data_IF_832710358827
#
_entry.id   IF_832710358827
#
_cell.length_a   1.000
_cell.length_b   1.000
_cell.length_c   1.000
_cell.angle_alpha   90.00
_cell.angle_beta   90.00
_cell.angle_gamma   90.00
#
_symmetry.space_group_name_H-M   'P 1'
#
loop_
_entity.id
_entity.type
_entity.pdbx_description
1 polymer ?
#
# COMPACT_ATOMS: atom_id res chain seq x y z
N UNK A 1 -12.36 53.53 29.16
CA UNK A 1 -12.33 53.01 28.68
C UNK A 1 -12.76 51.84 30.09
N UNK A 2 -13.25 50.54 30.18
CA UNK A 2 -13.82 49.75 31.27
C UNK A 2 -12.73 48.69 30.70
N UNK A 3 -11.81 48.77 32.37
CA UNK A 3 -10.41 47.87 31.94
C UNK A 3 -10.92 46.46 32.08
N UNK A 4 -12.11 45.91 32.47
CA UNK A 4 -12.56 44.91 32.96
C UNK A 4 -13.13 44.30 31.44
N UNK A 5 -13.76 44.86 30.62
CA UNK A 5 -13.85 44.78 29.16
C UNK A 5 -12.64 44.28 28.12
N UNK A 6 -11.17 45.07 28.58
CA UNK A 6 -9.98 44.81 27.75
C UNK A 6 -9.73 43.65 28.27
N UNK A 7 -9.44 43.16 29.95
CA UNK A 7 -9.43 42.13 30.07
C UNK A 7 -10.06 40.96 29.43
N UNK A 8 -11.53 40.68 29.23
CA UNK A 8 -12.06 39.80 28.72
C UNK A 8 -11.94 39.76 27.25
N UNK A 9 -11.84 40.97 26.46
CA UNK A 9 -11.42 40.80 25.22
C UNK A 9 -9.71 40.20 24.97
N UNK A 10 -8.85 40.05 25.64
CA UNK A 10 -7.86 39.99 25.65
C UNK A 10 -7.45 38.15 26.08
N UNK A 11 -8.46 38.11 27.08
CA UNK A 11 -8.67 36.54 27.45
C UNK A 11 -9.87 35.38 27.24
N UNK A 12 -10.67 36.42 26.42
CA UNK A 12 -11.89 35.54 25.97
C UNK A 12 -11.42 34.88 24.62
N UNK A 13 -11.00 33.40 24.58
CA UNK A 13 -10.68 32.70 23.54
C UNK A 13 -12.02 31.63 23.44
N UNK A 14 -12.64 31.79 22.66
CA UNK A 14 -14.28 31.25 22.35
C UNK A 14 -13.24 29.83 21.77
N UNK A 15 -12.39 29.43 21.62
CA UNK A 15 -11.41 27.57 21.72
C UNK A 15 -10.75 27.94 22.62
N UNK A 16 -10.94 28.20 23.90
CA UNK A 16 -10.23 27.62 25.36
C UNK A 16 -11.22 26.26 25.47
N UNK A 17 -11.13 25.54 24.57
CA UNK A 17 -11.93 24.12 24.60
C UNK A 17 -10.83 23.19 24.99
N UNK A 18 -10.92 22.61 26.68
CA UNK A 18 -9.15 21.21 26.57
C UNK A 18 -9.27 20.64 25.43
N UNK A 19 -10.35 20.21 24.70
CA UNK A 19 -9.74 20.04 23.19
C UNK A 19 -8.46 20.58 22.49
N UNK A 20 -8.64 22.19 22.50
CA UNK A 20 -7.31 22.75 22.00
C UNK A 20 -6.19 22.53 22.55
N UNK A 21 -6.28 22.72 23.22
CA UNK A 21 -4.69 22.24 24.61
C UNK A 21 -4.33 20.87 24.52
N UNK A 22 -5.23 19.67 24.23
CA UNK A 22 -4.68 18.31 23.92
C UNK A 22 -4.26 18.62 22.51
N UNK A 23 -5.17 19.08 21.42
CA UNK A 23 -4.70 19.16 20.59
C UNK A 23 -3.21 20.18 19.77
N UNK A 24 -2.57 21.04 20.64
CA UNK A 24 -1.61 22.00 20.86
C UNK A 24 -0.25 20.22 21.60
N UNK A 25 -0.43 20.32 22.58
CA UNK A 25 0.49 18.81 23.11
C UNK A 25 0.41 17.81 21.87
N UNK A 26 -0.58 17.25 21.62
CA UNK A 26 -0.40 15.99 20.21
C UNK A 26 0.39 16.13 19.02
N UNK A 27 -0.07 17.47 19.11
CA UNK A 27 1.17 17.99 17.51
C UNK A 27 2.20 17.66 17.69
N UNK A 28 3.22 18.27 18.19
CA UNK A 28 4.79 17.48 18.29
C UNK A 28 4.76 15.66 18.09
N UNK A 29 3.93 15.52 18.88
CA UNK A 29 3.76 13.93 18.95
C UNK A 29 3.48 13.28 17.63
N UNK A 30 2.58 14.03 16.91
CA UNK A 30 1.91 12.86 15.56
C UNK A 30 2.69 13.65 14.70
N UNK A 31 3.47 14.63 14.64
CA UNK A 31 4.70 15.12 13.74
C UNK A 31 5.39 13.87 13.74
N UNK A 32 5.70 13.45 15.20
CA UNK A 32 7.20 12.84 15.38
C UNK A 32 6.65 11.29 14.87
N UNK A 33 5.77 10.90 14.85
CA UNK A 33 4.91 9.83 14.85
C UNK A 33 5.06 9.43 13.08
N UNK A 34 4.56 10.81 12.38
CA UNK A 34 4.70 10.93 10.92
C UNK A 34 6.18 10.67 10.45
N UNK A 35 6.99 11.42 11.01
CA UNK A 35 8.50 11.29 10.45
C UNK A 35 8.88 9.62 11.15
N UNK A 36 8.38 9.13 11.46
CA UNK A 36 8.74 7.48 12.00
C UNK A 36 8.05 6.52 11.01
N UNK A 37 6.92 6.81 10.14
CA UNK A 37 6.30 6.02 9.37
C UNK A 37 6.83 6.58 7.98
N UNK A 38 7.80 7.75 7.88
CA UNK A 38 7.98 8.42 6.89
C UNK A 38 9.31 7.13 6.53
N UNK A 39 10.48 7.08 7.55
CA UNK A 39 11.53 6.07 7.42
C UNK A 39 11.29 4.99 7.31
N UNK A 40 9.77 4.39 8.17
CA UNK A 40 9.33 2.94 7.80
C UNK A 40 8.78 2.76 6.49
N UNK A 41 8.18 3.16 5.93
CA UNK A 41 7.68 3.57 4.87
C UNK A 41 9.53 3.49 3.42
N UNK A 42 10.19 3.76 3.67
CA UNK A 42 11.53 3.67 3.18
C UNK A 42 11.96 2.45 3.29
N UNK A 43 12.13 1.97 4.14
CA UNK A 43 12.50 0.93 5.01
C UNK A 43 11.62 -0.14 4.00
N UNK A 44 10.66 -0.41 4.14
CA UNK A 44 9.54 -0.84 3.59
C UNK A 44 9.88 -0.90 2.07
N UNK A 45 10.06 0.36 1.19
CA UNK A 45 10.65 0.45 -0.07
C UNK A 45 11.69 -0.64 -0.35
N UNK A 46 12.85 -0.27 0.35
CA UNK A 46 14.17 -1.10 0.31
C UNK A 46 13.70 -2.45 0.26
N UNK A 47 13.13 -2.57 1.47
CA UNK A 47 12.56 -4.34 1.68
C UNK A 47 12.12 -5.07 0.56
N UNK A 48 11.20 -4.22 0.21
CA UNK A 48 10.49 -4.86 -0.92
C UNK A 48 10.70 -4.76 -2.68
N UNK A 49 12.32 -3.89 -2.82
CA UNK A 49 13.13 -3.87 -3.76
C UNK A 49 14.29 -5.31 -3.41
N UNK A 50 14.84 -5.40 -2.09
CA UNK A 50 15.99 -6.79 -1.77
C UNK A 50 14.68 -8.39 -1.94
N UNK A 51 13.30 -7.83 -1.66
CA UNK A 51 12.34 -9.09 -1.83
C UNK A 51 12.54 -9.33 -3.56
N UNK A 52 12.17 -8.76 -4.10
CA UNK A 52 12.12 -9.20 -5.71
C UNK A 52 12.27 -9.19 -6.17
N UNK A 53 14.17 -8.83 -6.16
CA UNK A 53 15.46 -9.00 -6.27
C UNK A 53 15.33 -10.34 -6.29
N UNK A 54 15.27 -11.01 -4.32
CA UNK A 54 15.76 -12.20 -4.52
C UNK A 54 14.31 -13.38 -5.24
N UNK A 55 13.29 -13.16 -5.55
CA UNK A 55 12.38 -14.28 -6.04
C UNK A 55 12.86 -14.32 -7.55
N UNK A 56 13.60 -13.02 -8.04
CA UNK A 56 14.15 -13.20 -9.37
C UNK A 56 15.34 -14.27 -9.56
N UNK A 57 15.92 -14.00 -8.66
CA UNK A 57 17.35 -14.92 -8.50
C UNK A 57 16.73 -16.07 -8.11
N UNK A 58 16.05 -16.58 -7.18
CA UNK A 58 15.44 -17.89 -6.98
C UNK A 58 14.50 -18.41 -7.95
N UNK A 59 14.09 -17.23 -9.14
CA UNK A 59 13.42 -18.30 -10.25
C UNK A 59 14.36 -18.68 -11.02
N UNK A 60 15.20 -17.84 -11.48
CA UNK A 60 16.09 -18.07 -12.42
C UNK A 60 17.11 -19.16 -12.06
N UNK A 61 17.29 -19.45 -10.62
CA UNK A 61 18.54 -20.06 -10.22
C UNK A 61 18.25 -21.40 -9.95
N UNK A 62 16.79 -21.20 -9.14
CA UNK A 62 16.83 -23.04 -9.05
C UNK A 62 15.15 -23.21 -9.46
N UNK A 63 14.34 -22.66 -9.63
CA UNK A 63 13.11 -22.70 -10.60
C UNK A 63 13.18 -22.94 -11.59
N UNK A 64 13.81 -22.18 -13.01
CA UNK A 64 13.90 -22.77 -14.29
C UNK A 64 15.07 -24.25 -14.49
N UNK A 65 15.94 -24.23 -14.17
CA UNK A 65 16.74 -25.59 -14.18
C UNK A 65 15.79 -26.57 -13.92
N UNK A 66 14.72 -26.39 -13.12
CA UNK A 66 13.76 -27.53 -12.96
C UNK A 66 12.56 -27.69 -13.89
N UNK A 67 12.10 -26.37 -14.15
CA UNK A 67 11.11 -26.97 -15.08
C UNK A 67 11.60 -26.73 -16.85
N UNK A 68 13.12 -26.56 -16.69
CA UNK A 68 13.13 -26.81 -18.48
C UNK A 68 13.58 -28.86 -18.63
N UNK A 69 13.58 -29.31 -17.28
CA UNK A 69 13.75 -30.68 -17.39
C UNK A 69 11.88 -31.51 -17.25
N UNK A 70 11.32 -30.43 -17.55
CA UNK A 70 9.03 -30.96 -17.25
C UNK A 70 8.99 -30.65 -19.09
N UNK A 71 7.33 -30.59 -19.33
CA UNK A 71 6.92 -30.80 -20.22
C UNK A 71 6.93 -29.38 -20.58
N UNK A 72 6.99 -29.19 -22.10
CA UNK A 72 7.02 -27.77 -22.69
C UNK A 72 5.78 -26.76 -22.36
N UNK A 73 4.89 -27.78 -22.02
CA UNK A 73 3.68 -26.62 -21.78
C UNK A 73 3.63 -26.27 -20.33
N UNK A 74 4.46 -26.66 -19.42
CA UNK A 74 4.64 -26.68 -17.71
C UNK A 74 5.82 -25.29 -17.83
N UNK A 75 6.44 -25.41 -18.79
CA UNK A 75 7.50 -24.40 -19.03
C UNK A 75 7.04 -23.14 -19.75
N UNK A 76 6.22 -23.06 -20.55
CA UNK A 76 5.70 -22.09 -21.48
C UNK A 76 4.48 -21.18 -20.09
N UNK A 77 3.78 -21.95 -19.53
CA UNK A 77 2.81 -21.63 -18.43
C UNK A 77 3.46 -20.46 -17.25
N UNK A 78 4.77 -21.22 -17.02
CA UNK A 78 5.56 -20.40 -16.06
C UNK A 78 6.79 -19.47 -16.25
N UNK A 79 6.89 -19.33 -17.27
CA UNK A 79 7.45 -18.55 -18.67
C UNK A 79 7.10 -17.27 -18.90
N UNK A 80 5.63 -17.15 -19.09
CA UNK A 80 4.31 -16.38 -19.73
C UNK A 80 4.06 -15.50 -18.29
N UNK A 81 3.24 -16.70 -17.68
CA UNK A 81 3.63 -16.13 -16.22
C UNK A 81 4.38 -14.84 -14.94
N UNK A 82 5.68 -15.93 -15.17
CA UNK A 82 6.62 -15.42 -14.95
C UNK A 82 7.28 -13.75 -15.70
N UNK A 83 7.09 -13.85 -16.76
CA UNK A 83 7.60 -12.75 -17.16
C UNK A 83 6.59 -11.30 -17.00
N UNK A 84 5.26 -11.86 -16.97
CA UNK A 84 4.08 -11.20 -16.82
C UNK A 84 3.69 -10.22 -15.61
N UNK A 85 4.55 -11.51 -14.37
CA UNK A 85 4.23 -10.88 -13.00
C UNK A 85 5.29 -9.63 -13.33
N UNK A 86 6.84 -10.07 -13.59
CA UNK A 86 8.12 -9.07 -13.87
C UNK A 86 7.33 -7.78 -14.02
N UNK A 87 6.79 -7.55 -15.08
CA UNK A 87 6.38 -6.38 -15.80
C UNK A 87 5.23 -5.72 -14.93
N UNK A 88 4.58 -6.43 -14.43
CA UNK A 88 3.50 -5.94 -13.21
C UNK A 88 4.13 -5.01 -11.88
N UNK A 89 5.32 -5.92 -11.53
CA UNK A 89 5.91 -5.42 -10.24
C UNK A 89 6.73 -4.40 -10.84
N UNK A 90 7.07 -4.26 -11.88
CA UNK A 90 8.04 -2.89 -12.24
C UNK A 90 7.38 -1.66 -12.41
N UNK A 91 6.30 -1.70 -12.99
CA UNK A 91 5.30 -0.94 -13.63
C UNK A 91 4.58 -0.23 -12.50
N UNK A 92 4.14 -1.34 -11.23
CA UNK A 92 3.63 -0.69 -9.52
C UNK A 92 4.86 -0.04 -8.77
N UNK A 93 6.06 -0.39 -8.94
CA UNK A 93 7.31 -0.03 -8.15
C UNK A 93 7.47 1.69 -8.77
N UNK A 94 7.56 1.18 -9.98
CA UNK A 94 7.67 2.99 -11.37
C UNK A 94 6.81 3.83 -10.70
N UNK A 95 5.48 3.34 -10.67
CA UNK A 95 4.68 4.05 -9.97
C UNK A 95 4.13 4.64 -8.65
N UNK A 96 4.90 3.71 -7.56
CA UNK A 96 5.32 3.73 -6.19
C UNK A 96 6.40 5.47 -6.37
N UNK A 97 7.77 4.98 -6.91
CA UNK A 97 8.20 5.47 -7.28
C UNK A 97 8.31 6.74 -7.65
N UNK A 98 7.50 7.10 -8.65
CA UNK A 98 7.21 8.76 -9.12
C UNK A 98 6.19 9.02 -8.25
N UNK A 99 5.00 8.33 -7.55
CA UNK A 99 4.47 9.01 -6.64
C UNK A 99 5.49 9.76 -5.26
N UNK A 100 6.25 8.92 -4.83
CA UNK A 100 7.32 9.27 -3.80
C UNK A 100 8.13 10.51 -4.65
N UNK A 101 8.89 10.18 -5.18
CA UNK A 101 9.67 11.37 -5.86
C UNK A 101 9.25 12.27 -6.22
N UNK A 102 7.98 13.06 -6.41
CA UNK A 102 6.85 13.38 -6.81
C UNK A 102 6.25 14.85 -5.53
N UNK A 103 6.36 13.48 -4.39
CA UNK A 103 6.09 14.12 -2.77
C UNK A 103 7.09 14.33 -2.32
N UNK A 104 8.49 13.81 -2.78
CA UNK A 104 10.09 14.17 -2.58
C UNK A 104 10.77 15.28 -2.60
N UNK A 105 10.46 15.25 -4.16
CA UNK A 105 10.93 17.21 -5.07
C UNK A 105 10.30 18.09 -4.57
N UNK A 106 9.59 17.95 -4.57
CA UNK A 106 8.30 18.99 -3.91
C UNK A 106 9.04 19.35 -2.33
N UNK A 107 9.35 18.77 -0.88
CA UNK A 107 9.86 18.81 -0.42
C UNK A 107 11.64 19.05 -0.18
N UNK A 108 11.83 18.30 -0.99
CA UNK A 108 13.53 18.39 -0.96
C UNK A 108 14.31 19.78 -1.70
N UNK A 109 13.20 20.34 -2.49
CA UNK A 109 14.03 21.38 -3.29
C UNK A 109 14.17 22.73 -2.35
N UNK A 110 13.15 22.24 -0.78
CA UNK A 110 13.03 23.39 -0.07
C UNK A 110 13.83 23.54 0.69
N UNK A 111 14.92 22.66 1.11
CA UNK A 111 16.31 21.99 2.28
C UNK A 111 17.33 20.55 1.47
N UNK A 112 18.09 21.51 1.42
CA UNK A 112 19.59 20.82 1.10
C UNK A 112 19.81 20.16 -0.25
N UNK A 113 21.06 20.35 -0.75
CA UNK A 113 22.01 19.08 -1.17
C UNK A 113 23.54 20.08 -1.11
N UNK A 114 24.14 19.00 -0.67
CA UNK A 114 25.45 18.74 -1.78
C UNK A 114 26.10 17.31 -2.11
N UNK A 115 26.52 17.29 -3.17
CA UNK A 115 26.68 15.70 -4.01
C UNK A 115 27.82 14.80 -3.22
N UNK A 116 27.36 13.60 -2.83
CA UNK A 116 27.37 12.25 -2.65
C UNK A 116 27.93 11.60 -3.67
N UNK A 117 28.87 10.89 -4.32
CA UNK A 117 28.64 10.10 -5.82
C UNK A 117 28.89 8.71 -5.04
N UNK A 118 27.83 7.89 -4.75
CA UNK A 118 27.79 6.48 -4.47
C UNK A 118 28.06 5.66 -5.40
N UNK A 119 29.03 4.77 -5.60
CA UNK A 119 29.35 4.24 -6.91
C UNK A 119 28.61 2.77 -6.42
N UNK A 120 27.43 2.31 -6.73
CA UNK A 120 26.34 1.44 -6.09
C UNK A 120 26.90 0.09 -7.31
N UNK A 121 27.44 0.38 -8.58
CA UNK A 121 27.85 -0.49 -9.50
C UNK A 121 29.03 -1.24 -8.83
N UNK A 122 29.89 -1.00 -8.65
CA UNK A 122 31.20 -1.95 -8.24
C UNK A 122 31.01 -2.30 -6.69
N UNK A 123 29.65 -2.10 -5.62
CA UNK A 123 29.78 -3.22 -4.61
C UNK A 123 29.00 -4.83 -5.41
N UNK A 124 27.98 -4.08 -6.23
CA UNK A 124 26.82 -4.89 -7.38
C UNK A 124 27.73 -6.24 -7.66
N UNK A 125 28.57 -5.72 -8.32
CA UNK A 125 29.76 -6.44 -9.15
C UNK A 125 30.97 -7.47 -8.12
N UNK A 126 31.10 -7.31 -7.11
CA UNK A 126 32.00 -7.81 -6.14
C UNK A 126 30.88 -8.99 -5.29
N UNK A 127 29.32 -8.89 -5.60
CA UNK A 127 28.86 -9.93 -4.72
C UNK A 127 28.57 -11.21 -5.88
N UNK A 128 28.95 -10.94 -6.92
CA UNK A 128 28.10 -11.98 -7.85
C UNK A 128 29.37 -12.98 -7.96
N UNK A 129 30.47 -12.88 -7.50
CA UNK A 129 31.53 -14.27 -7.39
C UNK A 129 31.37 -15.96 -7.34
N UNK A 130 31.09 -16.60 -8.39
CA UNK A 130 31.04 -18.15 -8.32
C UNK A 130 31.91 -18.88 -7.65
N UNK A 131 31.85 -19.28 -6.67
CA UNK A 131 32.58 -20.11 -5.87
C UNK A 131 32.51 -21.68 -6.03
N UNK A 132 34.31 -22.03 -5.98
CA UNK A 132 34.57 -23.27 -6.14
C UNK A 132 33.78 -24.69 -5.96
N UNK A 133 33.83 -26.11 -5.90
CA UNK A 133 32.80 -26.87 -5.83
C UNK A 133 32.92 -27.26 -4.15
N UNK A 134 33.99 -26.95 -3.29
CA UNK A 134 33.99 -26.70 -1.58
C UNK A 134 32.48 -26.03 -0.98
N UNK A 135 31.76 -25.33 -2.10
CA UNK A 135 30.68 -24.37 -0.94
C UNK A 135 29.50 -25.14 -1.44
N UNK A 136 28.94 -26.53 -1.90
CA UNK A 136 27.60 -26.57 -2.09
C UNK A 136 26.77 -26.35 -0.39
N UNK A 137 27.22 -26.47 0.36
CA UNK A 137 26.81 -26.30 2.23
C UNK A 137 26.70 -25.01 2.09
N UNK A 138 27.40 -24.25 2.06
CA UNK A 138 26.94 -22.75 2.17
C UNK A 138 26.10 -22.53 1.32
N UNK A 139 25.87 -22.49 0.24
CA UNK A 139 24.53 -22.68 -1.03
C UNK A 139 23.68 -23.44 -0.42
N UNK A 140 23.73 -24.35 -0.15
CA UNK A 140 21.96 -25.15 0.72
C UNK A 140 21.80 -24.34 1.74
N UNK A 141 22.67 -23.61 2.38
CA UNK A 141 22.42 -22.79 3.31
C UNK A 141 21.69 -21.79 3.37
N UNK A 142 22.11 -20.77 2.51
CA UNK A 142 22.07 -19.43 2.00
C UNK A 142 20.42 -19.83 1.13
N UNK A 143 19.91 -20.94 0.53
CA UNK A 143 19.16 -20.87 -0.03
C UNK A 143 17.98 -21.30 0.45
N UNK A 144 18.51 -21.70 1.93
CA UNK A 144 17.44 -22.26 2.53
C UNK A 144 16.70 -20.42 3.62
N UNK A 145 17.98 -20.77 4.01
CA UNK A 145 17.48 -18.88 4.59
C UNK A 145 16.69 -18.28 3.39
N UNK A 146 16.96 -18.15 2.13
CA UNK A 146 16.12 -17.21 1.57
C UNK A 146 14.82 -17.56 1.41
N UNK A 147 14.55 -18.73 1.52
CA UNK A 147 13.58 -19.57 1.17
C UNK A 147 12.33 -19.36 2.32
N UNK A 148 13.55 -19.64 3.49
CA UNK A 148 12.28 -19.26 5.05
C UNK A 148 12.08 -17.70 5.03
N UNK A 149 12.99 -16.62 4.53
CA UNK A 149 12.54 -15.02 4.38
C UNK A 149 11.13 -15.46 3.42
N UNK A 150 11.43 -15.11 2.07
CA UNK A 150 10.20 -15.14 0.96
C UNK A 150 9.14 -16.00 2.05
N UNK A 151 9.08 -17.18 2.70
CA UNK A 151 7.46 -17.67 3.70
C UNK A 151 7.40 -16.64 4.46
N UNK A 152 7.71 -16.32 5.52
CA UNK A 152 7.35 -15.37 6.43
C UNK A 152 7.06 -14.26 5.56
N UNK A 153 7.80 -13.58 4.12
CA UNK A 153 7.09 -12.38 3.86
C UNK A 153 5.91 -12.68 3.30
N UNK A 154 5.15 -13.85 2.75
CA UNK A 154 3.90 -14.40 2.20
C UNK A 154 2.81 -14.04 3.31
N UNK A 155 3.26 -14.42 4.50
CA UNK A 155 2.65 -15.00 5.73
C UNK A 155 1.97 -13.06 5.95
N UNK A 156 3.46 -12.37 6.17
CA UNK A 156 3.27 -10.63 6.62
C UNK A 156 2.59 -10.11 5.99
N UNK A 157 2.63 -10.00 4.32
CA UNK A 157 1.94 -9.24 3.44
C UNK A 157 0.12 -9.96 3.20
N UNK A 158 0.46 -11.00 2.93
CA UNK A 158 -0.68 -12.65 2.92
C UNK A 158 -1.75 -11.86 4.00
N UNK A 159 -1.43 -12.16 5.22
CA UNK A 159 -2.03 -11.12 6.26
C UNK A 159 -2.58 -9.57 6.31
N UNK A 160 -1.73 -8.75 5.95
CA UNK A 160 -2.15 -7.46 5.85
C UNK A 160 -3.11 -6.93 4.97
N UNK A 161 -2.60 -8.31 3.69
CA UNK A 161 -3.86 -7.75 2.78
C UNK A 161 -5.24 -8.64 2.72
N UNK A 162 -5.47 -9.71 3.84
CA UNK A 162 -6.13 -10.30 3.83
C UNK A 162 -7.33 -8.95 4.96
N UNK A 163 -6.76 -8.80 6.25
CA UNK A 163 -7.43 -7.48 6.59
C UNK A 163 -7.66 -6.40 5.90
N UNK A 164 -7.17 -6.00 4.70
CA UNK A 164 -7.13 -5.13 4.14
C UNK A 164 -8.68 -5.73 2.93
N UNK A 165 -8.49 -6.63 2.75
CA UNK A 165 -9.48 -7.15 1.67
C UNK A 165 -10.82 -7.48 2.83
N UNK A 166 -10.54 -7.67 4.10
CA UNK A 166 -12.01 -8.03 4.84
C UNK A 166 -12.90 -6.40 4.60
N UNK A 167 -11.83 -5.06 4.94
CA UNK A 167 -12.02 -3.91 5.41
C UNK A 167 -12.79 -3.54 4.43
N UNK A 168 -12.08 -3.80 2.89
CA UNK A 168 -12.97 -3.35 1.56
C UNK A 168 -14.23 -4.14 1.35
N UNK A 169 -14.37 -5.37 1.80
CA UNK A 169 -15.87 -6.03 1.60
C UNK A 169 -16.49 -5.54 2.27
N UNK A 170 -16.68 -4.85 3.00
CA UNK A 170 -17.39 -4.17 4.18
C UNK A 170 -17.56 -2.71 4.24
N UNK A 171 -17.09 -2.53 3.17
CA UNK A 171 -17.08 -0.86 2.44
C UNK A 171 -16.29 0.06 2.88
N UNK A 172 -15.89 -0.15 4.04
CA UNK A 172 -14.98 0.48 5.29
C UNK A 172 -13.33 1.19 5.13
N UNK A 173 -13.11 2.27 5.51
CA UNK A 173 -11.32 2.52 5.48
C UNK A 173 -10.95 1.75 7.55
N UNK A 174 -9.76 1.77 7.17
CA UNK A 174 -8.92 1.33 8.63
C UNK A 174 -8.99 2.68 9.38
N UNK A 175 -9.35 3.74 9.00
CA UNK A 175 -10.06 5.12 9.85
C UNK A 175 -11.22 4.81 10.33
N UNK A 176 -12.26 4.75 9.93
CA UNK A 176 -13.42 4.68 9.88
C UNK A 176 -13.83 3.20 10.97
N UNK A 177 -13.01 1.84 10.64
CA UNK A 177 -13.30 1.17 11.81
C UNK A 177 -12.59 1.28 12.97
N UNK A 178 -11.78 1.86 12.76
CA UNK A 178 -11.05 2.51 13.99
C UNK A 178 -12.02 3.20 14.86
N UNK A 179 -12.71 4.58 14.49
CA UNK A 179 -13.78 5.50 14.66
C UNK A 179 -14.99 4.98 15.29
N UNK A 180 -15.30 3.85 14.60
CA UNK A 180 -16.37 3.12 15.08
C UNK A 180 -16.39 2.38 16.64
N UNK A 181 -15.13 1.85 16.86
CA UNK A 181 -14.83 1.11 17.89
C UNK A 181 -14.30 2.10 19.23
N UNK A 182 -14.62 3.61 19.14
CA UNK A 182 -14.31 4.49 20.04
C UNK A 182 -15.57 4.44 21.15
N UNK A 183 -14.71 4.08 22.48
CA UNK A 183 -15.96 4.16 23.55
C UNK A 183 -16.82 5.15 23.48
N UNK A 184 -16.61 6.29 23.19
CA UNK A 184 -17.27 7.36 23.35
C UNK A 184 -18.26 7.66 22.10
N UNK A 185 -18.77 6.85 20.94
CA UNK A 185 -19.10 6.48 20.05
C UNK A 185 -20.55 5.86 20.81
N UNK A 186 -21.67 6.37 20.41
CA UNK A 186 -22.79 5.70 20.78
C UNK A 186 -23.21 4.43 20.33
N UNK A 187 -23.60 3.77 20.89
CA UNK A 187 -23.96 2.05 20.76
C UNK A 187 -24.57 1.85 19.49
N UNK A 188 -25.63 2.72 18.73
CA UNK A 188 -26.20 2.44 17.90
C UNK A 188 -25.24 2.46 16.69
N UNK A 189 -23.86 3.60 16.31
CA UNK A 189 -23.24 3.93 15.20
C UNK A 189 -22.20 3.16 15.40
N UNK A 190 -21.72 2.48 16.70
CA UNK A 190 -21.00 1.28 16.58
C UNK A 190 -21.23 0.02 16.18
N UNK A 191 -22.85 -0.42 16.22
CA UNK A 191 -23.27 -1.40 16.14
C UNK A 191 -24.10 -0.91 14.23
N UNK A 192 -24.04 -0.27 13.45
CA UNK A 192 -24.52 0.15 12.35
C UNK A 192 -24.07 -0.27 11.47
N UNK A 193 -24.15 -0.88 10.44
CA UNK A 193 -23.43 -1.46 8.85
C UNK A 193 -23.11 -0.15 8.67
N UNK A 194 -22.51 0.22 8.30
CA UNK A 194 -21.40 1.09 7.43
C UNK A 194 -22.20 1.40 6.26
N UNK A 195 -22.71 2.75 5.99
CA UNK A 195 -23.59 3.04 5.09
C UNK A 195 -23.25 3.16 4.05
N UNK A 196 -21.74 2.76 3.69
CA UNK A 196 -21.16 2.31 1.98
C UNK A 196 -21.08 1.58 2.07
N UNK A 197 -21.20 0.30 2.97
CA UNK A 197 -21.07 -0.59 2.41
C UNK A 197 -22.51 -1.50 1.29
N UNK A 198 -22.60 -1.42 0.09
CA UNK A 198 -23.03 -1.88 -1.20
C UNK A 198 -23.25 -3.49 -1.21
N UNK A 199 -21.76 -3.95 -0.40
CA UNK A 199 -22.23 -5.48 -0.47
C UNK A 199 -20.95 -5.78 -1.31
N UNK A 200 -20.11 -7.30 -0.61
CA UNK A 200 -19.01 -7.97 -1.57
C UNK A 200 -18.68 -7.30 -2.78
N UNK A 201 -19.71 -7.34 -3.96
CA UNK A 201 -19.41 -7.44 -5.24
C UNK A 201 -19.13 -5.46 -5.48
N UNK A 202 -19.79 -5.32 -4.68
CA UNK A 202 -20.03 -3.58 -6.03
C UNK A 202 -19.08 -2.98 -4.54
N UNK A 203 -19.00 -3.26 -3.58
CA UNK A 203 -17.65 -2.45 -2.82
C UNK A 203 -15.89 -3.13 -3.78
N UNK A 204 -16.03 -4.12 -4.03
CA UNK A 204 -14.85 -4.38 -5.02
C UNK A 204 -14.76 -3.85 -6.10
N UNK A 205 -15.68 -3.31 -7.10
CA UNK A 205 -16.43 -3.27 -7.95
C UNK A 205 -15.09 -1.39 -7.74
N UNK A 206 -15.87 -1.03 -7.03
CA UNK A 206 -15.71 0.72 -6.33
C UNK A 206 -14.15 0.71 -5.86
N UNK A 207 -13.71 -0.11 -5.49
CA UNK A 207 -12.20 -0.05 -4.90
C UNK A 207 -11.37 -0.71 -5.95
N UNK A 208 -11.57 -1.65 -6.83
CA UNK A 208 -10.98 -1.54 -8.46
C UNK A 208 -10.60 -0.85 -9.49
N UNK A 209 -12.14 0.02 -9.59
CA UNK A 209 -12.64 1.57 -10.30
C UNK A 209 -13.04 0.80 -11.78
N UNK A 210 -13.36 -0.39 -11.78
CA UNK A 210 -14.28 -1.32 -12.79
C UNK A 210 -15.55 -1.62 -12.73
N UNK A 211 -16.01 -1.54 -14.12
CA UNK A 211 -17.38 -1.46 -14.33
C UNK A 211 -17.69 -3.33 -15.36
N UNK A 212 -16.80 -3.36 -15.79
CA UNK A 212 -16.95 -4.57 -17.28
C UNK A 212 -15.44 -5.22 -16.76
N UNK A 213 -15.58 -6.72 -17.45
CA UNK A 213 -14.53 -7.29 -17.68
C UNK A 213 -13.53 -6.91 -18.22
N UNK A 214 -13.73 -6.29 -19.74
CA UNK A 214 -12.41 -5.32 -20.30
C UNK A 214 -12.07 -4.28 -19.77
N UNK A 215 -12.38 -3.43 -19.10
CA UNK A 215 -12.06 -2.41 -17.64
C UNK A 215 -11.46 -3.16 -16.92
N UNK A 216 -11.84 -4.25 -16.06
CA UNK A 216 -10.86 -5.19 -15.16
C UNK A 216 -9.74 -5.55 -15.60
N UNK A 217 -9.35 -5.74 -17.00
CA UNK A 217 -8.21 -6.59 -17.51
C UNK A 217 -7.51 -5.63 -17.72
N UNK A 218 -7.89 -4.33 -18.39
CA UNK A 218 -7.09 -3.11 -18.46
C UNK A 218 -6.23 -2.13 -17.39
N UNK A 219 -7.41 -2.68 -16.03
CA UNK A 219 -7.37 -1.60 -15.02
C UNK A 219 -6.53 -2.20 -14.03
N UNK A 220 -6.94 -3.61 -13.79
CA UNK A 220 -6.47 -4.14 -12.53
C UNK A 220 -5.38 -5.25 -13.20
N UNK A 221 -5.58 -6.13 -14.02
CA UNK A 221 -4.24 -6.87 -14.56
C UNK A 221 -2.97 -6.36 -15.62
N UNK A 222 -3.60 -5.73 -15.79
CA UNK A 222 -2.72 -4.90 -16.89
C UNK A 222 -2.21 -3.44 -16.15
N UNK A 223 -0.69 -3.23 -16.73
CA UNK A 223 -0.80 -2.40 -16.00
C UNK A 223 -0.74 -0.69 -16.52
N UNK A 224 -1.15 0.08 -15.55
CA UNK A 224 -2.31 1.24 -15.69
C UNK A 224 -2.67 1.95 -14.70
N UNK A 225 -3.07 3.45 -15.21
CA UNK A 225 -2.32 4.64 -14.13
C UNK A 225 -3.71 5.34 -14.26
N UNK A 226 -4.73 4.33 -14.34
CA UNK A 226 -6.41 4.87 -14.08
C UNK A 226 -6.70 5.73 -12.64
N UNK A 227 -7.16 6.41 -12.58
CA UNK A 227 -7.60 7.09 -11.59
C UNK A 227 -8.50 6.29 -10.74
N UNK A 228 -8.92 6.61 -9.25
CA UNK A 228 -9.87 5.88 -9.01
C UNK A 228 -11.51 6.17 -9.42
N UNK A 229 -12.46 5.92 -9.34
CA UNK A 229 -13.40 6.26 -9.24
C UNK A 229 -14.34 7.57 -8.67
N UNK A 230 -14.61 8.78 -8.93
CA UNK A 230 -14.89 9.56 -8.45
C UNK A 230 -13.93 10.75 -7.74
N UNK A 231 -14.08 11.39 -7.03
CA UNK A 231 -13.03 12.40 -6.37
C UNK A 231 -12.90 12.38 -4.88
N UNK A 232 -13.65 11.49 -4.14
CA UNK A 232 -13.17 10.92 -2.77
C UNK A 232 -13.80 12.04 -1.82
N UNK A 233 -14.49 12.86 -2.38
CA UNK A 233 -15.47 13.90 -2.07
C UNK A 233 -16.83 13.39 -1.20
N UNK A 234 -17.27 12.68 -2.14
CA UNK A 234 -18.92 12.51 -2.32
C UNK A 234 -18.62 11.08 -2.95
N UNK A 235 -19.81 10.30 -2.31
CA UNK A 235 -20.37 8.83 -2.60
C UNK A 235 -22.07 8.77 -3.40
N UNK A 236 -22.58 9.65 -3.50
CA UNK A 236 -23.86 9.68 -3.76
C UNK A 236 -24.38 9.58 -5.11
N UNK A 237 -23.31 9.10 -5.81
CA UNK A 237 -23.30 8.65 -7.21
C UNK A 237 -23.40 7.47 -7.45
N UNK A 238 -22.71 6.84 -6.71
CA UNK A 238 -22.88 5.02 -6.83
C UNK A 238 -24.28 4.89 -5.19
N UNK A 239 -24.56 5.29 -5.04
CA UNK A 239 -25.93 5.45 -3.93
C UNK A 239 -27.32 5.11 -5.27
N UNK A 240 -27.33 6.47 -5.82
CA UNK A 240 -28.38 6.95 -6.85
C UNK A 240 -28.18 6.03 -8.09
N UNK A 241 -26.92 5.56 -8.55
CA UNK A 241 -26.72 4.65 -9.26
C UNK A 241 -27.50 3.50 -9.15
N UNK A 242 -27.28 2.77 -7.71
CA UNK A 242 -28.21 1.88 -7.10
C UNK A 242 -29.13 1.71 -7.23
N UNK A 243 -30.15 2.49 -6.67
CA UNK A 243 -30.93 2.80 -6.43
C UNK A 243 -31.91 2.52 -7.86
N UNK A 244 -31.55 3.14 -8.81
CA UNK A 244 -31.74 3.00 -10.87
C UNK A 244 -32.12 1.45 -11.14
N UNK A 245 -30.72 0.96 -10.53
CA UNK A 245 -30.85 -0.77 -10.83
C UNK A 245 -31.52 -1.44 -10.47
N UNK A 246 -32.43 -1.06 -9.12
CA UNK A 246 -33.18 -1.75 -8.64
C UNK A 246 -34.21 -1.39 -9.02
N UNK A 247 -34.80 -0.60 -9.42
CA UNK A 247 -35.95 0.05 -9.91
C UNK A 247 -35.84 -1.24 -11.28
N UNK A 248 -34.90 -1.35 -12.11
CA UNK A 248 -35.05 -1.66 -13.76
C UNK A 248 -35.43 -3.02 -13.06
N UNK A 249 -34.48 -3.86 -12.08
CA UNK A 249 -34.81 -5.50 -11.75
C UNK A 249 -36.48 -5.78 -11.03
N UNK A 250 -36.83 -4.52 -11.10
CA UNK A 250 -38.46 -4.93 -10.40
C UNK A 250 -39.56 -4.76 -11.68
N UNK A 251 -38.86 -4.75 -12.82
CA UNK A 251 -39.75 -4.09 -14.46
C UNK A 251 -39.69 -5.40 -15.30
#
# INVERSE_FOLDING_TARGET
>A
MRPKLIYYTFFYNENNDSLTLIEAFLYPFVEYISKIFRIIGWILVCLVIILITNMIFLYLSVILPQIYTTTLTNFLIHFIIGNWLAVNTVFHYYMDCIYLTTFGFYYYSAYVYPKTELNIFSFIINLGSIPSPRGQGIYFTFNAIEFFLSFVAIFAVGGLAAINSFIISNGATNIELRSMRIPCVPSTYSNARNPYDLGFRENWKIFLGFNDFRSFILKVVLPSTHKPLGDGIDWSDYFNQREHNIFLTQM
#
